data_IF_862403014804
#
_entry.id   IF_862403014804
#
_cell.length_a   1.000
_cell.length_b   1.000
_cell.length_c   1.000
_cell.angle_alpha   90.00
_cell.angle_beta   90.00
_cell.angle_gamma   90.00
#
_symmetry.space_group_name_H-M   'P 1'
#
loop_
_entity.id
_entity.type
_entity.pdbx_description
1 polymer ?
#
# COMPACT_ATOMS: atom_id res chain seq x y z
N UNK A 1 -16.16 22.80 3.33
CA UNK A 1 -15.38 21.41 4.14
C UNK A 1 -16.32 21.59 5.46
N UNK A 2 -16.48 22.53 5.97
CA UNK A 2 -17.94 22.66 6.69
C UNK A 2 -19.45 22.29 6.07
N UNK A 3 -19.39 22.57 5.13
CA UNK A 3 -20.86 22.45 4.35
C UNK A 3 -21.54 20.60 4.49
N UNK A 4 -20.44 20.08 4.83
CA UNK A 4 -20.72 18.53 5.03
C UNK A 4 -20.95 17.98 6.33
N UNK A 5 -20.21 19.22 7.12
CA UNK A 5 -20.26 18.24 8.38
C UNK A 5 -21.58 17.51 8.58
N UNK A 6 -23.12 18.03 8.35
CA UNK A 6 -24.19 17.23 9.04
C UNK A 6 -23.70 15.57 7.96
N UNK A 7 -23.60 15.46 7.20
CA UNK A 7 -23.23 14.40 6.39
C UNK A 7 -21.81 13.48 6.97
N UNK A 8 -21.72 13.47 7.92
CA UNK A 8 -20.06 12.92 8.29
C UNK A 8 -20.96 12.47 9.62
N UNK A 9 -20.46 10.81 9.79
CA UNK A 9 -20.31 9.65 10.79
C UNK A 9 -19.23 9.10 10.88
N UNK A 10 -19.54 8.67 12.55
CA UNK A 10 -18.22 7.98 13.36
C UNK A 10 -19.09 6.93 13.09
N UNK A 11 -18.08 5.76 11.90
CA UNK A 11 -18.56 4.56 11.31
C UNK A 11 -17.67 3.38 12.35
N UNK A 12 -18.24 2.79 12.52
CA UNK A 12 -18.21 1.21 13.14
C UNK A 12 -18.07 0.33 12.53
N UNK A 13 -17.47 -0.79 12.74
CA UNK A 13 -17.34 -2.20 12.48
C UNK A 13 -18.82 -2.88 12.57
N UNK A 14 -18.95 -3.25 11.26
CA UNK A 14 -20.87 -3.70 11.12
C UNK A 14 -21.54 -2.90 10.27
N UNK A 15 -20.99 -1.53 10.23
CA UNK A 15 -21.81 -0.82 9.13
C UNK A 15 -21.76 -1.44 7.99
N UNK A 16 -22.26 -0.65 6.93
CA UNK A 16 -22.07 -0.89 5.64
C UNK A 16 -20.36 -0.32 4.94
N UNK A 17 -20.18 -1.27 3.72
CA UNK A 17 -18.95 -1.15 3.04
C UNK A 17 -18.27 0.53 2.99
N UNK A 18 -17.12 1.04 2.90
CA UNK A 18 -16.56 2.12 3.38
C UNK A 18 -15.56 1.79 1.91
N UNK A 19 -15.56 2.87 1.06
CA UNK A 19 -14.46 2.81 -0.27
C UNK A 19 -13.36 4.20 0.53
N UNK A 20 -12.54 3.80 0.43
CA UNK A 20 -11.21 4.92 0.57
C UNK A 20 -10.92 5.90 -0.65
N UNK A 21 -11.15 6.47 -0.51
CA UNK A 21 -10.93 7.21 -1.90
C UNK A 21 -9.29 8.20 -1.84
N UNK A 22 -8.35 7.48 -2.52
CA UNK A 22 -6.81 8.48 -2.52
C UNK A 22 -6.79 9.18 -4.04
N UNK A 23 -6.52 10.40 -3.84
CA UNK A 23 -6.08 11.43 -5.13
C UNK A 23 -5.06 12.15 -4.27
N UNK A 24 -4.42 13.03 -5.94
CA UNK A 24 -3.46 13.73 -6.30
C UNK A 24 -4.09 15.35 -6.35
N UNK A 25 -3.92 16.12 -5.31
CA UNK A 25 -4.49 17.29 -5.85
C UNK A 25 -4.53 18.22 -6.52
N UNK A 26 -5.39 18.84 -7.64
CA UNK A 26 -5.50 19.73 -8.69
C UNK A 26 -4.96 21.36 -8.52
N UNK A 27 -4.90 21.87 -7.32
CA UNK A 27 -4.10 23.07 -7.25
C UNK A 27 -3.66 22.72 -5.12
N UNK A 28 -2.99 23.85 -5.50
CA UNK A 28 -2.21 24.09 -3.85
C UNK A 28 -3.39 24.81 -3.13
N UNK A 29 -4.43 24.95 -3.54
CA UNK A 29 -5.30 25.67 -2.40
C UNK A 29 -6.80 24.26 -2.55
N UNK A 30 -7.20 24.01 -3.27
CA UNK A 30 -8.34 23.18 -3.95
C UNK A 30 -8.10 21.67 -4.17
N UNK A 31 -8.43 20.46 -3.81
CA UNK A 31 -8.01 18.96 -4.41
C UNK A 31 -8.41 18.73 -6.31
N UNK A 32 -9.75 20.07 -6.31
CA UNK A 32 -10.99 19.36 -7.21
C UNK A 32 -11.59 21.03 -7.60
N UNK A 33 -10.50 22.10 -7.94
CA UNK A 33 -11.54 23.11 -7.95
C UNK A 33 -12.36 23.32 -9.18
N UNK A 34 -12.63 22.76 -10.04
CA UNK A 34 -13.57 22.35 -11.08
C UNK A 34 -14.46 21.43 -10.87
N UNK A 35 -14.52 20.42 -9.90
CA UNK A 35 -15.58 19.77 -9.53
C UNK A 35 -15.31 18.14 -10.39
N UNK A 36 -14.12 17.68 -11.32
CA UNK A 36 -14.25 16.92 -12.24
C UNK A 36 -14.07 15.54 -11.40
N UNK A 37 -13.73 15.87 -10.30
CA UNK A 37 -13.37 15.04 -9.75
C UNK A 37 -14.70 14.18 -8.82
N UNK A 38 -15.16 15.10 -7.95
CA UNK A 38 -16.30 14.80 -7.33
C UNK A 38 -17.49 14.57 -8.60
N UNK A 39 -17.61 15.23 -9.88
CA UNK A 39 -18.42 14.27 -10.59
C UNK A 39 -17.77 13.17 -10.87
N UNK A 40 -16.76 12.57 -11.38
CA UNK A 40 -16.71 11.25 -11.72
C UNK A 40 -17.19 10.51 -10.21
N UNK A 41 -16.51 10.72 -9.08
CA UNK A 41 -16.70 9.91 -8.23
C UNK A 41 -18.26 9.85 -7.69
N UNK A 42 -19.20 10.59 -7.80
CA UNK A 42 -20.60 10.64 -7.59
C UNK A 42 -21.15 9.72 -8.80
N UNK A 43 -20.83 9.94 -10.36
CA UNK A 43 -21.09 9.01 -11.32
C UNK A 43 -20.80 7.50 -10.76
N UNK A 44 -19.95 7.48 -10.60
CA UNK A 44 -18.96 6.33 -10.19
C UNK A 44 -20.24 5.22 -9.32
N UNK A 45 -20.27 6.52 -7.84
CA UNK A 45 -20.89 5.41 -6.93
C UNK A 45 -22.49 5.15 -7.28
N UNK A 46 -23.04 6.38 -7.93
CA UNK A 46 -24.02 6.12 -8.17
C UNK A 46 -24.71 4.66 -9.22
N UNK A 47 -23.92 4.92 -10.54
CA UNK A 47 -23.98 3.64 -11.06
C UNK A 47 -23.32 1.82 -10.09
N UNK A 48 -22.53 2.41 -9.10
CA UNK A 48 -22.55 0.92 -8.75
C UNK A 48 -23.85 0.95 -7.93
N UNK A 49 -24.54 1.76 -6.91
CA UNK A 49 -25.81 1.48 -6.05
C UNK A 49 -26.70 0.56 -7.01
N UNK A 50 -27.26 1.41 -8.33
CA UNK A 50 -28.12 0.46 -9.44
C UNK A 50 -27.48 -0.36 -9.79
N UNK A 51 -26.43 -0.95 -9.42
CA UNK A 51 -25.27 -2.37 -9.95
C UNK A 51 -25.27 -2.59 -11.33
N UNK A 52 -25.49 -1.34 -12.02
CA UNK A 52 -24.75 -1.24 -13.58
C UNK A 52 -23.30 -0.95 -13.91
N UNK A 53 -22.77 -1.08 -12.55
CA UNK A 53 -21.41 -0.48 -12.23
C UNK A 53 -20.11 -1.57 -12.55
N UNK A 54 -19.35 -2.38 -13.11
CA UNK A 54 -18.08 -3.03 -12.53
C UNK A 54 -17.00 -2.88 -12.92
N UNK A 55 -16.26 -3.20 -12.20
CA UNK A 55 -14.39 -2.78 -12.68
C UNK A 55 -13.72 -4.22 -13.25
N UNK A 56 -13.26 -3.87 -14.58
CA UNK A 56 -12.40 -5.18 -15.08
C UNK A 56 -10.98 -5.05 -14.48
N UNK A 57 -10.24 -5.88 -14.81
CA UNK A 57 -8.99 -6.11 -14.32
C UNK A 57 -8.21 -5.58 -14.81
N UNK A 58 -7.00 -5.06 -14.66
CA UNK A 58 -5.85 -4.45 -15.73
C UNK A 58 -5.75 -5.24 -17.26
N UNK A 59 -5.84 -4.64 -17.87
CA UNK A 59 -5.68 -5.12 -19.73
C UNK A 59 -4.80 -6.37 -19.49
N UNK A 60 -3.50 -5.87 -19.15
CA UNK A 60 -2.40 -7.01 -18.64
C UNK A 60 -2.45 -8.78 -17.98
N UNK A 61 -2.99 -8.17 -17.02
CA UNK A 61 -3.54 -9.18 -16.33
C UNK A 61 -4.73 -10.12 -16.61
N UNK A 62 -5.73 -9.29 -17.47
CA UNK A 62 -6.81 -10.01 -17.87
C UNK A 62 -6.64 -10.72 -19.32
N UNK A 63 -5.01 -10.10 -19.91
CA UNK A 63 -4.54 -11.05 -21.23
C UNK A 63 -4.26 -12.41 -20.75
N UNK A 64 -3.75 -12.40 -19.45
CA UNK A 64 -2.95 -13.77 -18.74
C UNK A 64 -4.02 -14.01 -18.32
N UNK A 65 -5.22 -14.24 -17.88
CA UNK A 65 -6.59 -14.95 -17.83
C UNK A 65 -6.17 -14.95 -15.88
N UNK A 66 -5.63 -13.85 -15.41
CA UNK A 66 -4.78 -14.04 -14.40
C UNK A 66 -5.86 -12.73 -12.95
N UNK A 67 -6.46 -12.19 -14.21
CA UNK A 67 -6.77 -10.02 -13.37
C UNK A 67 -8.25 -11.15 -12.74
N UNK A 68 -8.08 -10.00 -11.45
CA UNK A 68 -9.31 -10.67 -10.91
C UNK A 68 -10.13 -8.66 -10.89
N UNK A 69 -11.49 -8.65 -11.40
CA UNK A 69 -12.46 -7.38 -11.33
C UNK A 69 -13.21 -7.46 -9.73
N UNK A 70 -13.58 -6.42 -9.51
CA UNK A 70 -14.47 -6.25 -9.12
C UNK A 70 -16.27 -6.19 -9.62
N UNK A 71 -16.87 -6.91 -9.13
CA UNK A 71 -18.47 -7.06 -9.89
C UNK A 71 -19.45 -6.10 -9.27
N UNK A 72 -20.08 -6.21 -9.63
CA UNK A 72 -21.44 -5.34 -9.80
C UNK A 72 -22.11 -5.34 -8.34
N UNK A 73 -22.21 -6.82 -7.70
CA UNK A 73 -22.33 -6.73 -6.29
C UNK A 73 -21.73 -6.43 -5.29
N UNK A 74 -20.58 -6.60 -5.67
CA UNK A 74 -19.57 -6.02 -4.15
C UNK A 74 -19.33 -4.69 -4.42
N UNK A 75 -19.18 -3.89 -5.59
CA UNK A 75 -19.50 -2.64 -5.69
C UNK A 75 -21.18 -2.13 -4.94
N UNK A 76 -22.31 -3.18 -5.11
CA UNK A 76 -23.36 -2.55 -4.64
C UNK A 76 -23.60 -2.37 -3.41
N UNK A 77 -22.56 -2.98 -2.49
CA UNK A 77 -22.51 -2.65 -0.82
C UNK A 77 -22.11 -1.73 -0.55
N UNK A 78 -20.91 -0.80 -1.23
CA UNK A 78 -20.35 0.87 -0.91
C UNK A 78 -21.03 1.11 -0.31
N UNK A 79 -21.32 1.87 0.84
CA UNK A 79 -22.30 2.79 1.93
C UNK A 79 -21.48 4.15 1.72
N UNK A 80 -20.57 4.00 2.30
CA UNK A 80 -19.79 5.34 2.84
C UNK A 80 -18.72 5.33 1.79
N UNK A 81 -18.21 6.71 2.43
CA UNK A 81 -16.70 7.29 1.37
C UNK A 81 -16.03 7.76 2.56
N UNK A 82 -14.71 7.57 2.16
CA UNK A 82 -13.60 7.93 3.25
C UNK A 82 -12.81 8.95 2.19
N UNK A 83 -12.85 10.41 2.59
CA UNK A 83 -12.50 11.22 1.27
C UNK A 83 -11.58 12.40 2.27
N UNK A 84 -10.30 12.19 1.87
CA UNK A 84 -9.10 13.17 2.52
C UNK A 84 -9.53 14.44 3.14
N UNK A 85 -10.27 15.29 1.85
CA UNK A 85 -10.86 16.62 1.95
C UNK A 85 -11.78 16.69 3.05
N UNK A 86 -12.87 15.64 3.66
CA UNK A 86 -14.52 15.95 3.89
C UNK A 86 -13.85 15.25 5.35
N UNK A 87 -12.76 14.17 5.66
CA UNK A 87 -12.69 13.08 6.22
C UNK A 87 -11.42 13.97 7.59
N UNK A 88 -10.72 14.26 7.09
CA UNK A 88 -9.65 14.92 7.74
C UNK A 88 -9.66 16.50 7.92
N UNK A 89 -9.52 16.95 9.66
CA UNK A 89 -9.94 18.59 9.76
C UNK A 89 -9.04 19.22 8.78
N UNK A 90 -9.23 19.93 8.16
CA UNK A 90 -8.50 21.35 8.02
C UNK A 90 -8.20 22.64 8.21
N UNK A 91 -8.84 22.94 9.45
CA UNK A 91 -8.94 24.23 9.88
C UNK A 91 -8.10 23.98 11.35
N UNK A 92 -8.04 23.21 11.85
CA UNK A 92 -7.19 22.58 13.05
C UNK A 92 -5.49 21.64 12.64
N UNK A 93 -4.43 22.30 12.43
CA UNK A 93 -3.27 21.81 12.23
C UNK A 93 -3.00 20.51 13.47
N UNK A 94 -3.26 20.70 14.39
CA UNK A 94 -3.06 19.64 15.50
C UNK A 94 -3.90 18.15 14.98
N UNK A 95 -5.07 18.66 14.97
CA UNK A 95 -6.31 17.16 14.63
C UNK A 95 -6.36 16.95 13.03
N UNK A 96 -5.54 17.93 12.27
CA UNK A 96 -5.18 17.11 11.05
C UNK A 96 -4.10 16.25 11.08
N UNK A 97 -2.92 16.43 11.91
CA UNK A 97 -2.07 16.06 11.87
C UNK A 97 -2.30 14.58 12.39
N UNK A 98 -2.95 14.42 13.78
CA UNK A 98 -3.54 13.09 14.79
C UNK A 98 -4.07 12.59 13.17
N UNK A 99 -4.97 12.96 12.50
CA UNK A 99 -6.26 12.49 11.30
C UNK A 99 -5.02 11.90 10.73
N UNK A 100 -4.35 12.56 10.20
CA UNK A 100 -2.99 11.96 9.63
C UNK A 100 -2.25 11.05 9.68
N UNK A 101 -1.74 10.92 10.91
CA UNK A 101 -0.96 9.70 11.38
C UNK A 101 -1.94 8.41 11.54
N UNK A 102 -3.57 8.59 11.69
CA UNK A 102 -3.98 7.51 11.45
C UNK A 102 -4.80 7.06 10.45
N UNK A 103 -4.06 7.63 9.00
CA UNK A 103 -4.77 7.32 7.43
C UNK A 103 -4.34 5.60 7.18
N UNK A 104 -3.35 4.68 7.77
CA UNK A 104 -3.32 3.35 7.73
C UNK A 104 -4.15 2.61 8.22
N UNK A 105 -4.65 3.44 9.12
CA UNK A 105 -5.90 2.89 9.68
C UNK A 105 -7.58 3.06 9.46
N UNK A 106 -7.48 4.15 8.92
CA UNK A 106 -8.53 4.39 7.68
C UNK A 106 -8.30 3.34 6.65
N UNK A 107 -7.40 3.29 5.87
CA UNK A 107 -7.23 2.18 5.08
C UNK A 107 -7.53 0.81 5.30
N UNK A 108 -7.21 0.29 6.44
CA UNK A 108 -6.99 -1.25 6.84
C UNK A 108 -8.48 -1.53 7.16
N UNK A 109 -9.70 -0.25 7.75
CA UNK A 109 -11.06 -0.63 7.90
C UNK A 109 -12.20 0.04 6.69
N UNK A 110 -11.04 -0.16 5.33
CA UNK A 110 -11.80 0.07 4.28
C UNK A 110 -12.16 -1.32 3.53
N UNK A 111 -13.17 -1.47 2.80
CA UNK A 111 -13.75 -2.60 2.33
C UNK A 111 -13.18 -2.06 0.49
N UNK A 112 -13.12 -1.40 -0.20
CA UNK A 112 -12.35 -0.76 -1.65
C UNK A 112 -10.90 0.37 -1.28
N UNK A 113 -10.13 0.37 -2.02
CA UNK A 113 -8.88 1.73 -2.04
C UNK A 113 -9.41 1.65 -3.82
N UNK A 114 -9.94 2.64 -3.82
CA UNK A 114 -10.11 3.74 -5.19
C UNK A 114 -9.23 4.65 -4.85
N UNK A 115 -8.44 4.82 -6.15
CA UNK A 115 -7.14 5.55 -6.95
C UNK A 115 -8.25 6.59 -7.86
N UNK A 116 -8.69 8.00 -7.25
CA UNK A 116 -10.13 8.64 -8.58
C UNK A 116 -8.67 9.59 -9.23
N UNK A 117 -8.14 9.47 -10.26
CA UNK A 117 -7.45 10.16 -11.16
C UNK A 117 -7.81 10.00 -12.35
N UNK A 118 -8.49 11.30 -12.88
CA UNK A 118 -8.92 11.46 -14.33
C UNK A 118 -8.31 12.33 -14.66
N UNK A 119 -7.48 11.67 -15.77
CA UNK A 119 -6.19 12.60 -16.55
C UNK A 119 -6.97 14.29 -16.94
N UNK A 120 -5.98 14.74 -15.90
CA UNK A 120 -6.51 16.38 -16.54
C UNK A 120 -5.22 16.98 -16.17
N UNK A 121 -5.07 18.64 -16.66
CA UNK A 121 -3.98 19.67 -16.12
C UNK A 121 -4.26 19.69 -14.60
N UNK A 122 -3.22 19.80 -13.89
CA UNK A 122 -2.84 20.91 -12.85
C UNK A 122 -3.05 21.98 -13.43
N UNK A 123 -3.75 23.11 -11.68
CA UNK A 123 -4.16 24.65 -12.27
C UNK A 123 -2.68 25.41 -12.60
N UNK A 124 -1.73 24.67 -12.31
CA UNK A 124 -0.59 25.15 -13.17
C UNK A 124 -0.21 25.35 -14.50
N UNK A 125 -1.31 25.01 -15.20
CA UNK A 125 -1.64 24.56 -16.47
C UNK A 125 -0.40 23.80 -17.35
N UNK A 126 0.82 23.49 -17.04
CA UNK A 126 1.98 22.15 -17.03
C UNK A 126 1.72 20.98 -16.88
N UNK A 127 1.42 20.42 -15.68
CA UNK A 127 1.54 19.44 -15.06
C UNK A 127 0.56 18.35 -15.30
N UNK A 128 0.71 17.04 -16.27
CA UNK A 128 -0.27 16.39 -16.04
C UNK A 128 -0.30 15.43 -15.06
N UNK A 129 -1.83 15.61 -14.28
CA UNK A 129 -2.53 14.55 -13.41
C UNK A 129 -3.11 13.74 -14.12
N UNK A 130 -2.58 12.21 -13.77
CA UNK A 130 -2.71 10.84 -14.36
C UNK A 130 -2.85 10.18 -12.89
N UNK A 131 -2.92 8.96 -13.27
CA UNK A 131 -2.08 7.75 -12.46
C UNK A 131 -0.60 7.59 -12.45
N UNK A 132 0.05 8.32 -13.33
CA UNK A 132 1.35 7.85 -13.26
C UNK A 132 1.80 8.71 -11.84
N UNK A 133 1.44 10.04 -12.21
CA UNK A 133 1.97 11.36 -11.21
C UNK A 133 0.81 10.93 -9.92
N UNK A 134 -0.13 10.53 -9.72
CA UNK A 134 -0.32 9.49 -9.00
C UNK A 134 0.76 9.02 -7.99
N UNK A 135 1.05 8.10 -8.75
CA UNK A 135 1.70 6.87 -8.67
C UNK A 135 3.48 7.66 -7.78
N UNK A 136 3.34 8.72 -8.51
CA UNK A 136 5.02 9.93 -7.88
C UNK A 136 4.74 9.89 -6.36
N UNK A 137 3.57 10.33 -5.99
CA UNK A 137 2.93 11.53 -4.66
C UNK A 137 3.55 10.59 -3.56
N UNK A 138 4.15 10.77 -2.19
CA UNK A 138 4.99 10.10 -1.50
C UNK A 138 3.74 9.67 -0.70
N UNK A 139 2.46 10.84 -0.24
CA UNK A 139 1.29 10.18 0.52
C UNK A 139 0.70 8.90 0.28
N UNK A 140 0.48 9.58 -1.68
CA UNK A 140 -0.32 8.44 -2.45
C UNK A 140 0.40 6.56 -2.30
N UNK A 141 1.39 6.61 -2.42
CA UNK A 141 2.11 5.25 -1.76
C UNK A 141 2.41 5.19 -0.91
N UNK A 142 2.28 6.21 0.15
CA UNK A 142 1.55 5.52 1.85
C UNK A 142 0.61 5.00 1.76
N UNK A 143 -0.14 5.52 1.32
CA UNK A 143 -1.59 4.82 1.26
C UNK A 143 -2.27 3.57 0.75
N UNK A 144 -1.46 3.20 -0.17
CA UNK A 144 -1.15 2.12 -0.95
C UNK A 144 -0.08 1.30 -0.21
N UNK A 145 0.74 1.77 0.04
CA UNK A 145 1.79 0.89 1.16
C UNK A 145 0.77 0.75 2.65
N UNK A 146 -0.18 1.04 3.10
CA UNK A 146 -1.00 0.90 4.38
C UNK A 146 -1.80 -0.30 4.07
N UNK A 147 -2.69 -0.38 2.84
CA UNK A 147 -3.13 -1.28 2.23
C UNK A 147 -2.91 -2.47 1.90
N UNK A 148 -1.46 -2.96 1.21
CA UNK A 148 -0.84 -4.03 1.14
C UNK A 148 -0.68 -4.51 2.22
N UNK A 149 0.00 -3.82 3.16
CA UNK A 149 0.55 -4.34 4.29
C UNK A 149 -0.58 -4.26 5.96
N UNK A 150 -1.51 -3.94 5.14
CA UNK A 150 -2.97 -4.28 6.23
C UNK A 150 -2.93 -5.48 6.23
N UNK A 151 -4.33 -6.60 7.00
CA UNK A 151 -4.44 -7.75 7.52
C UNK A 151 -5.43 -7.98 6.62
N UNK A 152 -6.48 -7.06 5.74
CA UNK A 152 -7.21 -7.28 4.71
C UNK A 152 -6.75 -6.46 3.50
N UNK A 153 -5.98 -7.22 2.30
CA UNK A 153 -5.66 -6.14 1.57
C UNK A 153 -7.05 -5.83 0.57
N UNK A 154 -7.40 -4.57 0.05
CA UNK A 154 -8.83 -4.14 -0.85
C UNK A 154 -8.07 -4.35 -2.39
N UNK A 155 -9.09 -4.83 -2.93
CA UNK A 155 -8.84 -4.45 -4.26
C UNK A 155 -8.97 -2.78 -4.66
N UNK A 156 -7.69 -2.47 -5.46
CA UNK A 156 -7.00 -1.25 -5.65
C UNK A 156 -7.97 -1.10 -7.00
N UNK A 157 -9.17 0.16 -7.31
CA UNK A 157 -9.72 0.53 -8.51
C UNK A 157 -8.66 2.22 -9.18
N UNK A 158 -8.28 1.54 -9.96
CA UNK A 158 -7.74 3.14 -10.56
C UNK A 158 -9.31 3.45 -11.29
N UNK A 159 -9.50 4.29 -10.89
CA UNK A 159 -10.69 5.54 -12.12
C UNK A 159 -10.20 6.48 -12.41
N UNK A 160 -10.09 6.39 -13.88
CA UNK A 160 -9.82 7.64 -14.74
C UNK A 160 -11.19 8.03 -15.29
N UNK A 161 -12.11 7.76 -15.72
CA UNK A 161 -12.71 7.88 -16.40
C UNK A 161 -14.61 7.00 -16.06
N UNK A 162 -15.68 6.77 -16.07
CA UNK A 162 -16.27 5.82 -16.14
C UNK A 162 -16.26 4.92 -17.16
N UNK A 163 -15.64 5.32 -18.67
CA UNK A 163 -15.25 4.35 -19.65
C UNK A 163 -14.11 3.69 -19.45
N UNK A 164 -12.75 3.81 -18.51
CA UNK A 164 -11.57 4.10 -17.84
C UNK A 164 -11.39 3.24 -16.50
N UNK A 165 -11.06 2.27 -16.20
CA UNK A 165 -11.62 2.14 -14.59
C UNK A 165 -10.98 0.30 -14.43
N UNK A 166 -10.05 -0.12 -13.78
CA UNK A 166 -9.68 -1.27 -13.72
C UNK A 166 -8.97 -1.15 -12.38
N UNK A 167 -9.53 -2.55 -12.06
CA UNK A 167 -7.98 -2.96 -10.85
C UNK A 167 -6.47 -3.08 -11.27
N UNK A 168 -5.69 -2.73 -10.01
CA UNK A 168 -4.04 -1.97 -10.42
C UNK A 168 -3.76 -3.47 -10.66
N UNK A 169 -2.73 -3.83 -10.61
CA UNK A 169 -1.46 -4.98 -11.50
C UNK A 169 -1.11 -5.47 -9.83
N UNK A 170 -1.15 -6.94 -9.57
CA UNK A 170 -0.37 -7.11 -8.13
C UNK A 170 0.67 -6.41 -7.75
N UNK A 171 1.53 -6.09 -8.36
CA UNK A 171 3.15 -5.74 -7.96
C UNK A 171 3.93 -4.52 -8.75
N UNK A 172 2.82 -3.71 -8.66
CA UNK A 172 3.29 -1.90 -9.04
C UNK A 172 4.27 -1.54 -7.73
N UNK A 173 3.86 -2.08 -7.00
CA UNK A 173 4.05 -1.51 -5.16
C UNK A 173 5.91 -1.38 -5.16
N UNK A 174 6.58 -2.69 -5.77
CA UNK A 174 7.64 -2.84 -5.37
C UNK A 174 8.31 -1.75 -5.87
N UNK A 175 8.05 -1.81 -6.81
CA UNK A 175 8.76 -0.99 -7.57
C UNK A 175 8.78 0.50 -7.56
N UNK A 176 7.51 1.14 -6.21
CA UNK A 176 7.19 2.51 -5.94
C UNK A 176 7.15 2.80 -4.31
N UNK A 177 8.71 2.79 -3.76
CA UNK A 177 9.21 2.68 -2.20
C UNK A 177 8.28 4.37 -2.05
N UNK A 178 8.37 4.46 -0.94
CA UNK A 178 7.28 5.69 -0.34
C UNK A 178 8.21 6.76 -0.18
N UNK A 179 9.66 6.40 0.44
CA UNK A 179 10.71 7.21 0.87
C UNK A 179 11.26 7.74 -0.67
N UNK A 180 10.92 7.14 -1.86
CA UNK A 180 11.41 7.65 -3.50
C UNK A 180 10.40 8.71 -3.70
N UNK A 181 9.05 8.90 -3.07
CA UNK A 181 7.78 9.72 -3.55
C UNK A 181 7.80 11.37 -3.47
N UNK A 182 7.02 12.05 -4.12
CA UNK A 182 7.67 13.38 -4.60
C UNK A 182 6.69 13.80 -3.00
N UNK A 183 6.94 14.39 -2.33
CA UNK A 183 6.40 15.50 -0.75
C UNK A 183 6.47 16.91 -1.27
N UNK A 184 5.44 17.48 -0.43
CA UNK A 184 5.03 18.31 -0.87
C UNK A 184 6.17 19.82 0.37
N UNK A 185 6.34 18.79 1.56
CA UNK A 185 7.05 19.31 2.65
C UNK A 185 7.80 17.84 2.96
N UNK A 186 9.32 17.76 3.00
CA UNK A 186 10.14 16.99 2.75
C UNK A 186 9.88 16.30 4.49
N UNK A 187 9.61 17.26 5.83
CA UNK A 187 9.81 16.40 6.76
C UNK A 187 8.66 15.37 7.03
N UNK A 188 7.97 15.70 5.29
CA UNK A 188 6.46 14.14 5.76
C UNK A 188 7.20 13.13 5.78
N UNK A 189 8.40 13.08 4.89
CA UNK A 189 8.70 11.37 4.58
C UNK A 189 9.78 11.18 5.64
N UNK A 190 9.97 11.98 6.60
CA UNK A 190 10.67 11.47 7.67
C UNK A 190 9.71 11.47 8.77
N UNK A 191 8.55 11.52 9.44
CA UNK A 191 7.64 11.49 9.74
C UNK A 191 7.16 10.15 9.44
N UNK A 192 7.21 9.56 8.29
CA UNK A 192 6.94 8.17 7.88
C UNK A 192 7.64 7.03 7.97
N UNK A 193 8.34 7.23 8.18
CA UNK A 193 9.96 6.11 8.50
C UNK A 193 9.39 5.19 9.93
N UNK A 194 8.90 6.03 11.03
CA UNK A 194 8.37 4.76 11.86
C UNK A 194 6.79 4.61 12.00
N UNK A 195 6.25 5.02 10.65
CA UNK A 195 4.56 4.47 10.53
C UNK A 195 4.69 3.34 9.81
N UNK A 196 5.69 3.53 8.74
CA UNK A 196 5.99 2.51 7.63
C UNK A 196 7.03 0.89 8.98
N UNK A 197 7.77 1.50 9.77
CA UNK A 197 8.00 0.21 10.16
C UNK A 197 7.29 -0.51 11.35
N UNK A 198 6.42 0.32 11.91
CA UNK A 198 4.87 -0.03 12.95
C UNK A 198 4.22 -1.02 11.68
N UNK A 199 3.82 -0.43 10.57
CA UNK A 199 3.27 -1.39 9.49
C UNK A 199 3.77 -2.74 9.13
N UNK A 200 4.67 -2.51 8.86
CA UNK A 200 5.53 -3.70 8.61
C UNK A 200 5.77 -4.72 10.04
N UNK A 201 6.06 -4.32 11.35
CA UNK A 201 5.87 -5.56 12.16
C UNK A 201 4.92 -5.81 12.17
N UNK A 202 3.69 -5.21 12.56
CA UNK A 202 2.48 -5.27 13.18
C UNK A 202 2.02 -6.87 11.82
N UNK A 203 2.19 -6.35 10.40
CA UNK A 203 1.98 -7.72 9.35
C UNK A 203 2.84 -8.96 9.84
N UNK A 204 4.15 -8.52 10.12
CA UNK A 204 5.01 -9.90 10.38
C UNK A 204 4.95 -10.44 11.50
N UNK A 205 4.76 -9.75 12.56
CA UNK A 205 3.51 -9.81 13.40
C UNK A 205 2.48 -11.07 13.79
N UNK A 206 1.53 -10.70 12.57
CA UNK A 206 0.43 -11.33 12.37
C UNK A 206 0.62 -12.75 11.42
N UNK A 207 1.82 -12.57 10.21
CA UNK A 207 2.21 -13.50 9.71
C UNK A 207 2.53 -15.01 10.53
N UNK A 208 3.37 -14.21 11.20
CA UNK A 208 4.16 -15.21 12.66
C UNK A 208 2.97 -16.38 13.07
N UNK A 209 2.09 -15.56 14.22
CA UNK A 209 0.72 -15.69 14.32
C UNK A 209 -0.04 -16.78 14.00
N UNK A 210 -0.16 -16.34 12.58
CA UNK A 210 -0.83 -17.24 11.90
C UNK A 210 0.00 -18.57 10.96
N UNK A 211 1.35 -18.89 11.23
CA UNK A 211 2.21 -19.81 10.85
C UNK A 211 2.76 -19.32 8.98
N UNK A 212 1.84 -18.28 8.73
CA UNK A 212 2.29 -17.85 7.06
C UNK A 212 3.95 -17.40 7.28
N UNK A 213 4.91 -18.75 7.49
CA UNK A 213 6.71 -17.85 7.51
C UNK A 213 6.82 -17.12 6.09
N UNK A 214 6.38 -17.98 5.06
CA UNK A 214 6.22 -17.30 3.70
C UNK A 214 6.39 -15.52 3.63
N UNK A 215 5.16 -15.52 4.18
CA UNK A 215 5.14 -13.65 4.54
C UNK A 215 5.75 -13.11 5.30
N UNK A 216 6.31 -14.03 6.34
CA UNK A 216 7.32 -13.03 7.36
C UNK A 216 8.42 -13.30 6.38
N UNK A 217 8.94 -14.09 6.13
CA UNK A 217 10.76 -14.11 5.27
C UNK A 217 10.32 -13.16 4.25
N UNK A 218 8.73 -12.90 3.08
CA UNK A 218 9.47 -11.97 2.43
C UNK A 218 9.41 -10.33 2.81
N UNK A 219 8.43 -10.22 3.69
CA UNK A 219 8.92 -9.20 4.50
C UNK A 219 9.68 -8.58 4.80
N UNK A 220 10.54 -9.46 5.59
CA UNK A 220 11.82 -9.11 6.49
C UNK A 220 12.76 -8.72 4.98
N UNK A 221 12.80 -9.93 4.14
CA UNK A 221 13.79 -9.89 2.80
C UNK A 221 13.56 -8.63 1.99
N UNK A 222 12.05 -7.95 1.98
CA UNK A 222 12.22 -7.18 1.17
C UNK A 222 11.76 -5.46 1.83
N UNK A 223 12.28 -6.04 3.21
CA UNK A 223 12.32 -4.18 3.71
C UNK A 223 13.04 -3.66 3.16
N UNK A 224 14.44 -3.82 2.85
CA UNK A 224 15.47 -2.94 2.12
C UNK A 224 14.75 -1.88 1.02
N UNK A 225 13.72 -2.43 0.21
CA UNK A 225 12.55 -1.98 -0.45
C UNK A 225 12.13 -0.76 0.02
N UNK A 226 10.95 -1.49 1.12
CA UNK A 226 10.12 -0.36 1.74
C UNK A 226 10.69 0.67 2.47
N UNK A 227 11.84 0.63 3.06
CA UNK A 227 12.67 1.25 3.32
C UNK A 227 13.65 2.42 2.63
N UNK A 228 13.44 2.00 1.15
CA UNK A 228 14.05 3.01 0.37
C UNK A 228 13.46 4.45 0.29
N UNK A 229 15.20 5.53 0.26
CA UNK A 229 14.45 6.58 0.53
C UNK A 229 13.88 7.50 1.34
N UNK A 230 13.72 6.45 2.86
CA UNK A 230 13.16 6.87 3.88
C UNK A 230 14.76 7.08 4.78
N UNK A 231 14.64 8.16 5.90
CA UNK A 231 15.90 8.19 7.10
C UNK A 231 15.68 6.80 7.55
N UNK A 232 16.71 6.88 8.17
CA UNK A 232 17.77 5.34 9.25
C UNK A 232 17.14 6.05 10.46
N UNK A 233 15.87 5.09 10.96
CA UNK A 233 15.86 5.34 12.11
C UNK A 233 16.22 4.75 13.12
N UNK A 234 16.44 5.66 14.22
CA UNK A 234 17.23 5.35 15.81
C UNK A 234 16.16 4.47 16.33
N UNK A 235 17.52 3.65 17.84
CA UNK A 235 16.53 2.82 17.86
C UNK A 235 15.19 3.56 19.15
N UNK A 236 16.09 4.59 19.05
CA UNK A 236 14.71 5.30 20.03
C UNK A 236 13.05 5.49 19.43
N UNK A 237 13.26 5.81 17.92
CA UNK A 237 12.11 5.98 16.75
C UNK A 237 11.83 5.11 16.36
N UNK A 238 11.85 4.06 16.73
CA UNK A 238 10.95 2.71 16.56
C UNK A 238 10.14 2.17 16.99
N UNK A 239 8.78 2.55 16.61
CA UNK A 239 7.42 2.03 17.37
C UNK A 239 7.36 0.58 17.62
N UNK A 240 8.23 -0.44 17.23
CA UNK A 240 8.25 -2.06 17.28
C UNK A 240 9.39 -2.46 17.76
N UNK A 241 9.43 -3.61 18.29
CA UNK A 241 10.16 -4.52 18.64
C UNK A 241 10.39 -5.46 17.42
N UNK A 242 9.68 -5.54 16.17
CA UNK A 242 9.98 -6.75 15.50
C UNK A 242 11.82 -7.01 14.65
N UNK A 243 11.66 -7.98 14.19
CA UNK A 243 12.94 -8.82 14.03
C UNK A 243 13.03 -7.90 12.76
N UNK A 244 14.38 -6.97 13.24
CA UNK A 244 15.07 -6.22 12.48
C UNK A 244 15.78 -6.67 11.24
N UNK A 245 16.08 -6.37 9.91
CA UNK A 245 16.65 -6.74 8.92
C UNK A 245 17.76 -5.77 9.06
N UNK A 246 19.17 -6.39 10.02
CA UNK A 246 20.47 -5.95 9.89
C UNK A 246 21.25 -6.44 8.73
N UNK A 247 21.66 -5.52 8.06
CA UNK A 247 22.78 -5.69 6.67
C UNK A 247 23.97 -6.14 7.29
N UNK A 248 24.33 -6.22 9.01
CA UNK A 248 25.65 -6.52 9.19
C UNK A 248 25.60 -8.30 10.19
N UNK A 249 24.14 -9.00 10.51
CA UNK A 249 24.25 -10.08 11.28
C UNK A 249 24.75 -11.01 10.81
N UNK A 250 25.36 -11.97 11.28
CA UNK A 250 25.98 -12.91 10.64
C UNK A 250 25.37 -13.91 10.37
N UNK A 251 25.44 -14.91 9.31
CA UNK A 251 24.80 -15.85 8.89
C UNK A 251 23.92 -16.58 10.18
N UNK A 252 24.59 -17.05 11.62
CA UNK A 252 23.54 -17.92 12.17
C UNK A 252 22.55 -17.00 12.54
N UNK A 253 22.72 -15.96 12.84
CA UNK A 253 22.11 -14.72 13.44
C UNK A 253 20.73 -14.83 12.13
N UNK A 254 21.05 -14.29 11.13
CA UNK A 254 20.28 -14.58 9.76
C UNK A 254 19.38 -15.90 9.98
N UNK A 255 20.15 -16.81 9.77
CA UNK A 255 19.24 -17.98 9.99
C UNK A 255 18.14 -18.16 10.82
N UNK A 256 18.55 -17.42 11.90
CA UNK A 256 17.73 -18.05 13.22
C UNK A 256 16.76 -16.86 13.02
N UNK A 257 16.49 -15.76 12.47
CA UNK A 257 15.54 -14.62 12.25
C UNK A 257 14.91 -14.82 11.32
N UNK A 258 15.57 -15.59 10.15
CA UNK A 258 14.52 -16.02 8.92
C UNK A 258 13.76 -17.33 9.31
N UNK A 259 13.86 -17.71 10.67
CA UNK A 259 13.33 -19.18 10.88
C UNK A 259 13.84 -20.19 10.29
N UNK A 260 14.98 -20.36 9.53
CA UNK A 260 15.26 -21.67 8.96
C UNK A 260 16.26 -22.41 9.99
N UNK A 261 16.25 -23.49 9.53
CA UNK A 261 16.46 -25.06 10.50
C UNK A 261 17.90 -25.18 9.60
N UNK A 262 17.65 -25.09 7.93
CA UNK A 262 18.64 -25.62 6.94
C UNK A 262 18.57 -25.25 6.09
N UNK A 263 20.15 -25.21 5.46
CA UNK A 263 20.01 -24.53 4.27
C UNK A 263 19.45 -24.81 2.83
N UNK A 264 18.71 -25.82 3.24
CA UNK A 264 18.02 -27.26 2.13
C UNK A 264 16.20 -26.73 2.36
N UNK A 265 16.17 -25.88 3.57
CA UNK A 265 14.65 -25.34 4.39
C UNK A 265 13.65 -24.66 2.66
N UNK A 266 12.47 -25.41 2.82
CA UNK A 266 11.68 -24.70 1.63
C UNK A 266 11.94 -25.37 0.55
N UNK A 267 12.68 -26.31 -0.06
CA UNK A 267 13.23 -26.82 -1.51
C UNK A 267 12.07 -27.26 -1.97
N UNK A 268 10.48 -27.57 -1.66
CA UNK A 268 9.53 -28.01 -2.44
C UNK A 268 8.67 -26.78 -2.55
N UNK A 269 8.87 -25.92 -1.82
CA UNK A 269 8.39 -24.74 -1.77
C UNK A 269 9.29 -23.91 -3.01
N UNK A 270 10.14 -23.68 -3.11
CA UNK A 270 11.44 -23.03 -3.79
C UNK A 270 11.58 -21.59 -2.53
N UNK A 271 10.77 -21.25 -1.84
CA UNK A 271 11.54 -20.30 -0.75
C UNK A 271 12.12 -20.66 -0.03
N UNK A 272 13.66 -20.87 -0.72
CA UNK A 272 14.49 -21.58 0.30
C UNK A 272 15.73 -20.31 0.83
N UNK A 273 16.36 -20.43 2.08
CA UNK A 273 17.25 -19.50 2.43
C UNK A 273 18.14 -18.67 1.45
N UNK A 274 18.99 -19.76 0.39
CA UNK A 274 19.63 -19.11 -0.56
C UNK A 274 18.45 -17.83 -1.19
N UNK A 275 17.37 -18.84 -2.12
CA UNK A 275 16.58 -17.67 -2.66
C UNK A 275 16.24 -16.17 -1.54
N UNK A 276 16.14 -16.29 -0.58
CA UNK A 276 15.54 -15.01 0.74
C UNK A 276 16.70 -13.71 0.61
N UNK A 277 18.11 -14.81 0.67
CA UNK A 277 19.09 -14.11 0.89
C UNK A 277 19.54 -13.35 -0.36
N UNK A 278 19.26 -13.61 -1.61
CA UNK A 278 19.32 -12.96 -2.85
C UNK A 278 18.50 -11.93 -2.89
N UNK A 279 16.93 -12.15 -2.64
CA UNK A 279 15.71 -11.08 -2.14
C UNK A 279 16.29 -9.70 -1.74
N UNK A 280 17.07 -10.07 -0.55
CA UNK A 280 18.17 -8.84 0.44
C UNK A 280 19.20 -8.58 0.15
N UNK A 281 19.49 -9.04 -1.03
CA UNK A 281 20.86 -8.73 -1.23
C UNK A 281 21.89 -8.58 -0.58
N UNK A 282 22.13 -9.87 0.41
CA UNK A 282 22.77 -10.27 1.07
C UNK A 282 23.73 -11.16 0.66
N UNK A 283 24.69 -10.79 -0.21
CA UNK A 283 25.97 -11.74 -0.82
C UNK A 283 26.44 -12.64 0.37
N UNK A 284 27.28 -11.80 1.55
CA UNK A 284 28.10 -12.83 2.66
C UNK A 284 27.04 -14.19 2.89
N UNK A 285 25.78 -13.54 3.20
CA UNK A 285 24.71 -15.02 3.33
C UNK A 285 25.07 -16.27 2.24
N UNK A 286 24.65 -15.68 1.21
CA UNK A 286 24.50 -16.25 0.01
C UNK A 286 25.68 -17.11 -0.35
N UNK A 287 27.17 -16.50 0.00
CA UNK A 287 28.24 -16.94 -0.23
C UNK A 287 28.24 -18.51 0.54
N UNK A 288 27.93 -18.42 2.14
CA UNK A 288 28.06 -19.01 3.06
C UNK A 288 26.57 -20.32 2.96
N UNK A 289 25.62 -19.62 2.02
CA UNK A 289 24.79 -20.96 2.11
C UNK A 289 25.01 -21.65 1.17
N UNK A 290 26.00 -21.37 -0.02
CA UNK A 290 26.27 -22.18 -1.22
C UNK A 290 27.66 -22.56 -0.56
N UNK A 291 28.82 -22.33 0.46
CA UNK A 291 29.28 -22.89 0.94
C UNK A 291 29.15 -24.14 1.27
N UNK A 292 28.07 -23.94 2.03
CA UNK A 292 27.31 -25.40 2.69
C UNK A 292 27.00 -26.13 1.73
N UNK A 293 26.75 -26.22 0.31
CA UNK A 293 25.64 -26.75 -0.52
C UNK A 293 24.39 -26.36 -0.37
N UNK A 294 23.88 -25.39 -0.41
CA UNK A 294 22.43 -24.70 -0.88
C UNK A 294 22.27 -25.11 -2.11
N UNK A 295 20.89 -25.90 -2.13
CA UNK A 295 20.24 -26.30 -3.68
C UNK A 295 20.42 -24.88 -4.75
N UNK A 296 20.66 -24.86 -5.88
CA UNK A 296 20.71 -23.14 -6.98
C UNK A 296 19.12 -23.58 -7.26
N UNK A 297 18.76 -24.74 -7.47
CA UNK A 297 17.54 -25.42 -8.72
C UNK A 297 16.38 -25.43 -8.31
N UNK A 298 16.31 -25.12 -7.04
CA UNK A 298 14.97 -25.51 -6.54
C UNK A 298 13.46 -24.91 -6.89
N UNK A 299 12.80 -25.42 -7.57
CA UNK A 299 11.27 -25.01 -8.28
C UNK A 299 10.82 -24.19 -7.78
N UNK A 300 10.61 -23.05 -8.31
CA UNK A 300 9.02 -22.58 -7.76
C UNK A 300 7.69 -22.95 -8.07
N UNK A 301 6.88 -23.25 -6.82
CA UNK A 301 5.86 -24.17 -6.97
C UNK A 301 4.91 -23.11 -5.81
#
# INVERSE_FOLDING_TARGET
>A
HEDCFSSLVEWREGMGAVVFVSQAWLSREHPDPHGLKFRLLRDFLTAAREGHEAVTPFWLEAWFNNGQGVDAQELRTIQYVWFDLQSVPQRCSKAKERAVGCLPSYVALSSFFLCLVPPTLHANGTSLVDYSFWCSRGWCRMERLANILSLTVQPVIILESMNSKYTAMSRDWLLQPVGRGDFTLDEDRAALAPVIDSLLAKRQAHALSIGDLLTYRLLVATFPVYSDGLPSLDAKERISEGPQPSTTEGFDAWMRRMLFEGVHDEAASGWTPLRMSLYMGRLDVARELLSRGAGVDAPLR
#
